data_IF_096198967228
#
_entry.id   IF_096198967228
#
_cell.length_a   1.000
_cell.length_b   1.000
_cell.length_c   1.000
_cell.angle_alpha   90.00
_cell.angle_beta   90.00
_cell.angle_gamma   90.00
#
_symmetry.space_group_name_H-M   'P 1'
#
loop_
_entity.id
_entity.type
_entity.pdbx_description
1 polymer ?
#
# COMPACT_ATOMS: atom_id res chain seq x y z
N UNK A 1 -30.57 29.27 -8.43
CA UNK A 1 -30.10 29.31 -7.32
C UNK A 1 -28.82 28.16 -7.68
N UNK A 2 -27.58 28.28 -7.79
CA UNK A 2 -26.67 27.60 -7.65
C UNK A 2 -25.72 27.48 -6.31
N UNK A 3 -26.26 26.72 -5.64
CA UNK A 3 -25.49 25.93 -4.64
C UNK A 3 -24.66 25.39 -5.07
N UNK A 4 -23.42 25.36 -5.22
CA UNK A 4 -22.94 24.05 -5.36
C UNK A 4 -21.53 25.10 -4.97
N UNK A 5 -21.39 24.88 -3.51
CA UNK A 5 -20.51 25.03 -2.37
C UNK A 5 -18.56 25.34 -3.01
N UNK A 6 -18.28 26.01 -3.60
CA UNK A 6 -17.26 25.58 -4.38
C UNK A 6 -15.70 26.69 -3.21
N UNK A 7 -15.79 25.48 -2.42
CA UNK A 7 -14.58 25.71 -1.34
C UNK A 7 -14.24 24.74 -1.35
N UNK A 8 -12.72 25.70 -2.65
CA UNK A 8 -11.30 25.34 -2.72
C UNK A 8 -10.60 23.97 -2.04
N UNK A 9 -10.62 22.98 -2.93
CA UNK A 9 -9.82 22.15 -3.18
C UNK A 9 -8.40 22.24 -3.66
N UNK A 10 -7.60 23.13 -2.80
CA UNK A 10 -6.37 23.47 -4.00
C UNK A 10 -5.21 22.40 -3.97
N UNK A 11 -5.52 21.34 -3.50
CA UNK A 11 -4.13 20.04 -3.20
C UNK A 11 -5.38 19.38 -4.75
N UNK A 12 -4.29 18.83 -5.51
CA UNK A 12 -4.62 17.59 -6.32
C UNK A 12 -5.01 16.70 -5.11
N UNK A 13 -5.99 15.62 -5.27
CA UNK A 13 -6.29 14.77 -4.63
C UNK A 13 -5.81 13.50 -4.83
N UNK A 14 -4.50 13.31 -4.53
CA UNK A 14 -3.41 12.48 -4.65
C UNK A 14 -4.13 11.25 -4.01
N UNK A 15 -4.95 9.89 -4.89
CA UNK A 15 -5.27 8.72 -5.15
C UNK A 15 -4.09 7.61 -5.20
N UNK A 16 -4.21 6.76 -3.62
CA UNK A 16 -2.96 5.31 -4.06
C UNK A 16 -3.37 4.37 -5.35
N UNK A 17 -2.83 4.35 -6.29
CA UNK A 17 -2.97 3.80 -7.23
C UNK A 17 -3.15 2.09 -6.90
N UNK A 18 -3.02 1.76 -5.75
CA UNK A 18 -3.42 0.30 -5.69
C UNK A 18 -4.84 0.37 -5.20
N UNK A 19 -5.13 1.40 -4.15
CA UNK A 19 -6.38 1.24 -3.31
C UNK A 19 -7.35 1.95 -3.85
N UNK A 20 -6.77 3.00 -4.28
CA UNK A 20 -8.06 4.11 -4.86
C UNK A 20 -8.54 5.08 -4.02
N UNK A 21 -8.23 4.78 -2.94
CA UNK A 21 -8.01 5.94 -1.19
C UNK A 21 -7.43 7.17 -1.55
N UNK A 22 -7.92 8.18 -0.99
CA UNK A 22 -7.28 9.77 -1.06
C UNK A 22 -6.81 9.81 0.09
N UNK A 23 -5.41 10.70 -0.61
CA UNK A 23 -5.29 11.51 1.13
C UNK A 23 -5.82 11.81 2.12
N UNK A 24 -7.11 11.91 2.33
CA UNK A 24 -8.36 11.75 3.76
C UNK A 24 -8.41 11.06 3.87
N UNK A 25 -7.98 9.16 3.34
CA UNK A 25 -8.72 8.10 3.74
C UNK A 25 -7.78 7.15 4.27
N UNK A 26 -6.07 7.73 4.71
CA UNK A 26 -5.32 7.33 5.18
C UNK A 26 -4.16 8.47 5.88
N UNK A 27 -3.45 7.56 6.58
CA UNK A 27 -2.33 8.84 7.13
C UNK A 27 -1.14 9.18 6.47
N UNK A 28 -0.62 8.39 5.23
CA UNK A 28 -0.22 9.10 4.69
C UNK A 28 0.21 8.74 3.33
N UNK A 29 0.40 9.56 1.81
CA UNK A 29 0.70 9.18 0.49
C UNK A 29 2.12 9.91 0.11
N UNK A 30 3.07 8.57 -0.41
CA UNK A 30 3.82 8.79 -1.21
C UNK A 30 3.82 8.89 -2.44
N UNK A 31 4.03 10.36 -3.10
CA UNK A 31 3.80 10.44 -4.70
C UNK A 31 4.87 10.14 -5.21
N UNK A 32 5.05 9.62 -6.50
CA UNK A 32 6.06 9.64 -7.31
C UNK A 32 5.56 10.40 -8.51
N UNK A 33 6.76 9.59 -9.55
CA UNK A 33 6.14 10.47 -11.22
C UNK A 33 4.91 9.82 -11.96
N UNK A 34 3.32 10.52 -11.89
CA UNK A 34 2.42 9.47 -11.92
C UNK A 34 2.13 8.51 -11.17
N UNK A 35 2.61 8.57 -9.89
CA UNK A 35 2.32 7.06 -9.43
C UNK A 35 1.87 7.12 -7.96
N UNK A 36 1.48 6.79 -7.48
CA UNK A 36 1.05 7.59 -5.95
C UNK A 36 0.53 6.34 -4.75
N UNK A 37 1.10 5.56 -4.07
CA UNK A 37 1.42 4.59 -2.18
C UNK A 37 1.11 5.29 -1.54
N UNK A 38 -0.08 4.72 -0.63
CA UNK A 38 -0.33 4.60 1.10
C UNK A 38 0.28 3.69 1.98
N UNK A 39 0.58 4.15 2.74
CA UNK A 39 0.91 3.37 3.61
C UNK A 39 0.39 1.88 4.04
N UNK A 40 -0.97 1.56 4.08
CA UNK A 40 -1.35 0.28 3.90
C UNK A 40 -0.75 -0.57 2.65
N UNK A 41 -1.06 0.04 1.68
CA UNK A 41 -0.68 -0.70 0.47
C UNK A 41 0.96 -1.34 0.62
N UNK A 42 2.09 -0.51 0.99
CA UNK A 42 3.51 -0.48 1.34
C UNK A 42 3.18 -1.44 2.51
N UNK A 43 2.86 -1.70 3.68
CA UNK A 43 2.14 -2.69 4.61
C UNK A 43 2.04 -4.60 3.82
N UNK A 44 1.42 -4.31 2.63
CA UNK A 44 0.51 -5.23 1.94
C UNK A 44 1.88 -5.92 1.38
N UNK A 45 2.28 -5.07 0.39
CA UNK A 45 3.34 -5.00 -0.53
C UNK A 45 4.73 -5.56 0.24
N UNK A 46 4.99 -5.02 1.12
CA UNK A 46 6.21 -5.73 1.98
C UNK A 46 5.95 -6.79 2.64
N UNK A 47 4.73 -7.05 3.07
CA UNK A 47 4.33 -8.40 3.69
C UNK A 47 4.88 -9.64 2.40
N UNK A 48 3.82 -9.36 1.38
CA UNK A 48 4.19 -10.13 0.29
C UNK A 48 5.51 -10.35 -0.12
N UNK A 49 6.48 -9.52 -0.53
CA UNK A 49 8.20 -9.84 -0.69
C UNK A 49 8.97 -10.35 0.76
N UNK A 50 8.39 -9.97 1.57
CA UNK A 50 9.14 -10.90 2.67
C UNK A 50 8.40 -12.00 3.15
N UNK A 51 7.48 -12.52 2.63
CA UNK A 51 6.59 -14.27 2.33
C UNK A 51 7.52 -14.82 1.33
N UNK A 52 7.90 -14.06 0.37
CA UNK A 52 8.62 -14.73 -1.06
C UNK A 52 9.52 -15.16 -1.11
N UNK A 53 10.05 -13.89 -0.30
CA UNK A 53 11.71 -13.93 0.11
C UNK A 53 12.22 -15.13 0.74
N UNK A 54 11.21 -15.58 1.91
CA UNK A 54 11.19 -16.50 2.67
C UNK A 54 11.11 -17.83 2.18
N UNK A 55 10.66 -17.51 0.72
CA UNK A 55 10.52 -19.30 0.06
C UNK A 55 11.35 -19.57 -1.14
N UNK A 56 12.13 -17.98 -1.66
CA UNK A 56 13.38 -18.96 -2.79
C UNK A 56 14.28 -19.06 -1.87
N UNK A 57 14.41 -18.59 -0.69
CA UNK A 57 15.55 -18.75 -0.08
C UNK A 57 15.50 -20.25 0.86
N UNK A 58 13.98 -20.82 0.51
CA UNK A 58 13.49 -22.17 1.16
C UNK A 58 13.56 -23.64 0.15
N UNK A 59 13.72 -22.99 -1.17
CA UNK A 59 14.13 -23.88 -2.15
C UNK A 59 15.66 -24.49 -2.45
N UNK A 60 16.64 -23.89 -1.57
CA UNK A 60 17.81 -24.54 -1.62
C UNK A 60 17.91 -25.17 -0.05
N UNK A 61 17.18 -24.98 1.16
CA UNK A 61 17.43 -26.02 2.08
C UNK A 61 16.43 -26.85 2.36
N UNK A 62 16.94 -27.65 2.58
CA UNK A 62 15.17 -28.69 2.89
C UNK A 62 15.15 -28.90 4.74
N UNK A 63 13.60 -29.48 4.81
CA UNK A 63 13.34 -29.88 5.96
C UNK A 63 13.18 -29.09 7.53
N UNK A 64 11.95 -29.52 7.85
CA UNK A 64 11.91 -28.89 9.28
C UNK A 64 10.95 -28.39 9.77
N UNK A 65 9.50 -28.20 9.54
CA UNK A 65 8.36 -27.35 10.66
C UNK A 65 8.27 -28.15 11.11
N UNK A 66 8.66 -29.08 12.25
CA UNK A 66 7.97 -29.65 13.27
C UNK A 66 7.17 -28.36 13.99
N UNK A 67 5.20 -28.94 14.10
CA UNK A 67 4.37 -28.47 14.82
C UNK A 67 4.73 -29.02 15.86
N UNK A 68 4.51 -27.88 17.10
CA UNK A 68 4.73 -28.28 18.40
C UNK A 68 3.71 -27.18 18.82
N UNK A 69 2.43 -27.67 19.69
CA UNK A 69 1.68 -27.16 20.22
C UNK A 69 0.12 -26.47 20.18
#
# INVERSE_FOLDING_TARGET
MATHSEKANLYPTHKCSFCGKTNNDVASIIAGDGVCICDECVFVCVKILFKKNRRLSREHDANGESHAD
#
